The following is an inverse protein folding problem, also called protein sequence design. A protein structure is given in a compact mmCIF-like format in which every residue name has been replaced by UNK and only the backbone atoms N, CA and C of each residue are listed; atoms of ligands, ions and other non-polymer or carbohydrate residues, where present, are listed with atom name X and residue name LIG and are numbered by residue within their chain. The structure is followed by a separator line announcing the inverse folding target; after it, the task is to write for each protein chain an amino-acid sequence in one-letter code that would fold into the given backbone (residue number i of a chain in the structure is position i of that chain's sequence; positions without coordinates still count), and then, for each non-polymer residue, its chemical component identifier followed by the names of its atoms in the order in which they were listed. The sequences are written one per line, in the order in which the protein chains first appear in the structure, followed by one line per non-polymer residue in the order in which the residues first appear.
data_IF_203437022647
#
_entry.id   IF_203437022647
#
_cell.length_a   1.000
_cell.length_b   1.000
_cell.length_c   1.000
_cell.angle_alpha   90.00
_cell.angle_beta   90.00
_cell.angle_gamma   90.00
#
_symmetry.space_group_name_H-M   'P 1'
#
loop_
_entity.id
_entity.type
_entity.pdbx_description
1 polymer ?
#
# COMPACT_ATOMS: atom_id res chain seq x y z
N UNK A 1 31.25 10.77 -50.17
CA UNK A 1 30.49 10.34 -48.85
C UNK A 1 30.52 9.72 -48.46
N UNK A 2 31.30 9.72 -46.47
CA UNK A 2 30.74 8.85 -45.81
C UNK A 2 29.67 8.52 -45.64
N UNK A 3 29.16 7.76 -45.66
CA UNK A 3 27.90 6.69 -45.24
C UNK A 3 28.11 6.84 -43.32
N UNK A 4 26.71 7.58 -43.36
CA UNK A 4 26.52 7.49 -41.90
C UNK A 4 26.64 5.80 -41.16
N UNK A 5 26.85 5.70 -40.06
CA UNK A 5 26.86 4.72 -39.14
C UNK A 5 25.42 4.36 -39.42
N UNK A 6 24.94 2.58 -39.82
CA UNK A 6 23.33 2.87 -39.73
C UNK A 6 22.62 2.70 -38.13
N UNK A 7 21.93 3.51 -37.84
CA UNK A 7 21.13 3.27 -36.39
C UNK A 7 20.63 2.33 -35.60
N UNK A 8 20.70 1.73 -35.08
CA UNK A 8 19.97 1.08 -34.23
C UNK A 8 18.95 1.41 -33.17
N UNK A 9 18.23 0.51 -32.39
CA UNK A 9 17.42 1.12 -31.38
C UNK A 9 18.49 1.11 -30.02
N UNK A 10 19.48 0.55 -29.86
CA UNK A 10 20.16 0.72 -28.79
C UNK A 10 20.98 2.32 -28.94
N UNK A 11 21.04 2.92 -30.08
CA UNK A 11 21.63 4.66 -30.49
C UNK A 11 20.34 5.57 -30.02
N UNK A 12 19.31 4.58 -30.06
CA UNK A 12 18.14 5.82 -29.46
C UNK A 12 17.92 5.49 -28.04
N UNK A 13 18.61 4.42 -27.23
CA UNK A 13 18.80 4.95 -26.12
C UNK A 13 17.93 3.47 -25.55
N UNK A 14 17.19 2.15 -26.08
CA UNK A 14 16.35 1.25 -25.64
C UNK A 14 17.60 -0.12 -26.02
N UNK A 15 17.29 -1.20 -24.66
CA UNK A 15 18.47 -1.81 -24.91
C UNK A 15 17.23 -3.40 -24.77
N UNK A 16 17.30 -3.62 -25.99
CA UNK A 16 16.42 -4.94 -25.65
C UNK A 16 17.03 -6.23 -24.94
N UNK A 17 18.30 -6.80 -25.25
CA UNK A 17 19.00 -7.51 -24.67
C UNK A 17 18.76 -7.20 -23.37
N UNK A 18 18.52 -5.73 -22.45
CA UNK A 18 18.79 -5.52 -21.06
C UNK A 18 17.20 -5.77 -20.72
N UNK A 19 16.42 -5.86 -21.95
CA UNK A 19 14.56 -6.26 -21.46
C UNK A 19 14.80 -7.89 -21.38
N UNK A 20 15.37 -8.60 -22.54
CA UNK A 20 15.05 -9.81 -22.43
C UNK A 20 15.99 -10.52 -20.77
N UNK A 21 17.27 -10.06 -20.87
CA UNK A 21 17.65 -10.45 -19.61
C UNK A 21 16.91 -9.96 -18.09
N UNK A 22 16.39 -9.28 -18.00
CA UNK A 22 15.38 -8.66 -16.80
C UNK A 22 14.02 -9.77 -16.80
N UNK A 23 13.28 -10.61 -18.02
CA UNK A 23 12.44 -11.08 -18.10
C UNK A 23 13.21 -12.34 -17.12
N UNK A 24 14.17 -12.90 -18.13
CA UNK A 24 14.70 -14.42 -17.65
C UNK A 24 15.17 -13.98 -16.03
N UNK A 25 15.69 -13.12 -15.40
CA UNK A 25 15.82 -12.97 -13.66
C UNK A 25 14.48 -13.56 -13.20
N UNK A 26 13.24 -12.49 -13.75
CA UNK A 26 12.10 -12.65 -12.69
C UNK A 26 11.11 -13.98 -13.11
N UNK A 27 11.43 -14.86 -13.83
CA UNK A 27 10.45 -16.06 -13.95
C UNK A 27 10.36 -16.85 -12.98
N UNK A 28 11.21 -16.82 -12.46
CA UNK A 28 11.16 -18.01 -11.08
C UNK A 28 10.81 -17.03 -9.84
N UNK A 29 10.46 -15.75 -9.71
CA UNK A 29 9.85 -14.52 -9.10
C UNK A 29 8.16 -15.19 -9.49
N UNK A 30 8.10 -15.30 -10.61
CA UNK A 30 6.28 -14.55 -10.86
C UNK A 30 5.88 -16.40 -10.56
N UNK A 31 6.62 -17.38 -10.77
CA UNK A 31 6.41 -18.62 -10.32
C UNK A 31 6.31 -19.28 -8.92
N UNK A 32 6.80 -18.38 -8.02
CA UNK A 32 6.75 -18.30 -6.69
C UNK A 32 5.55 -17.81 -6.28
N UNK A 33 4.76 -17.28 -6.56
CA UNK A 33 3.27 -16.28 -6.58
C UNK A 33 2.48 -16.94 -7.32
N UNK A 34 2.72 -18.19 -7.77
CA UNK A 34 1.27 -18.68 -8.49
C UNK A 34 0.26 -19.63 -8.16
N UNK A 35 -1.11 -18.75 -8.20
CA UNK A 35 -2.32 -19.75 -7.72
C UNK A 35 -3.03 -20.98 -8.61
N UNK A 36 -3.73 -21.41 -8.02
CA UNK A 36 -3.96 -22.58 -9.17
C UNK A 36 -4.86 -22.27 -10.28
N UNK A 37 -5.21 -21.37 -10.17
CA UNK A 37 -6.33 -20.73 -10.91
C UNK A 37 -5.97 -19.73 -11.96
N UNK A 38 -4.49 -19.70 -11.97
CA UNK A 38 -3.67 -18.78 -12.99
C UNK A 38 -3.27 -19.56 -13.96
N UNK A 39 -3.56 -19.64 -15.62
CA UNK A 39 -3.54 -20.58 -16.49
C UNK A 39 -1.92 -20.38 -17.55
N UNK A 40 -1.30 -20.50 -17.51
CA UNK A 40 0.20 -19.93 -18.25
C UNK A 40 1.19 -19.79 -17.31
N UNK A 41 1.88 -18.44 -17.97
CA UNK A 41 3.28 -17.66 -17.09
C UNK A 41 3.78 -16.85 -18.06
N UNK A 42 4.57 -15.79 -17.61
CA UNK A 42 5.25 -15.08 -18.19
C UNK A 42 5.43 -14.81 -19.84
N UNK A 43 5.29 -14.01 -20.66
CA UNK A 43 5.42 -14.10 -22.02
C UNK A 43 4.42 -14.06 -22.78
N UNK A 44 2.99 -13.96 -22.68
CA UNK A 44 2.04 -14.04 -23.50
C UNK A 44 1.40 -12.81 -23.59
N UNK A 45 0.66 -12.82 -24.65
CA UNK A 45 -0.03 -11.34 -24.58
C UNK A 45 -0.50 -10.51 -23.54
N UNK A 46 -1.34 -11.66 -22.98
CA UNK A 46 -2.48 -11.65 -21.69
C UNK A 46 -2.18 -12.88 -20.94
N UNK A 47 -2.69 -12.43 -19.46
CA UNK A 47 -2.44 -13.50 -18.57
C UNK A 47 -4.12 -14.10 -18.23
N UNK A 48 -4.11 -15.39 -17.94
CA UNK A 48 -5.28 -15.88 -18.17
C UNK A 48 -5.42 -16.57 -16.77
N UNK A 49 -6.72 -16.13 -15.61
CA UNK A 49 -7.22 -16.40 -14.80
C UNK A 49 -8.35 -16.96 -14.38
N UNK A 50 -8.32 -18.03 -14.20
CA UNK A 50 -10.34 -18.93 -13.61
C UNK A 50 -10.88 -17.70 -12.26
N UNK A 51 -12.06 -18.06 -12.25
CA UNK A 51 -12.62 -17.13 -11.46
C UNK A 51 -12.37 -18.40 -10.37
N UNK A 52 -11.78 -18.10 -9.05
CA UNK A 52 -11.89 -19.58 -7.90
C UNK A 52 -13.39 -20.50 -7.71
N UNK A 53 -13.57 -21.14 -7.54
CA UNK A 53 -14.22 -22.09 -7.75
C UNK A 53 -15.54 -21.90 -6.17
N UNK A 54 -16.85 -21.65 -5.68
CA UNK A 54 -16.86 -21.57 -4.58
C UNK A 54 -18.10 -20.31 -4.53
N UNK A 55 -17.48 -19.43 -5.48
CA UNK A 55 -18.43 -18.40 -5.55
C UNK A 55 -19.29 -18.53 -6.28
N UNK A 56 -20.92 -18.13 -5.92
CA UNK A 56 -22.12 -18.15 -6.60
C UNK A 56 -22.65 -16.90 -7.46
N UNK A 57 -22.28 -15.86 -7.01
CA UNK A 57 -22.16 -14.26 -7.47
C UNK A 57 -20.80 -13.50 -7.74
N UNK A 58 -19.46 -14.39 -8.50
CA UNK A 58 -18.48 -13.42 -8.43
C UNK A 58 -18.98 -12.20 -8.69
N UNK A 59 -18.44 -11.06 -8.00
CA UNK A 59 -18.20 -9.77 -8.32
C UNK A 59 -16.50 -9.76 -8.52
N UNK A 60 -15.87 -8.94 -9.60
CA UNK A 60 -14.60 -8.42 -9.69
C UNK A 60 -14.28 -7.32 -9.02
N UNK A 61 -13.52 -7.17 -8.39
CA UNK A 61 -12.82 -5.80 -7.79
C UNK A 61 -11.50 -5.82 -8.65
N UNK A 62 -11.39 -4.56 -8.79
CA UNK A 62 -10.01 -3.87 -9.52
C UNK A 62 -9.49 -2.71 -8.69
N UNK A 63 -7.87 -2.72 -8.61
CA UNK A 63 -7.68 -1.41 -8.42
C UNK A 63 -6.50 -1.10 -9.39
N UNK A 64 -5.49 0.30 -9.16
CA UNK A 64 -4.40 0.55 -9.99
C UNK A 64 -4.00 1.64 -8.72
N UNK A 65 -2.59 1.87 -8.46
CA UNK A 65 -1.67 2.78 -7.71
C UNK A 65 -0.18 2.61 -7.98
N UNK A 66 0.80 3.44 -7.45
CA UNK A 66 1.37 3.56 -7.82
C UNK A 66 2.45 3.48 -6.44
N UNK A 67 3.97 3.94 -6.37
CA UNK A 67 4.56 4.22 -4.84
C UNK A 67 4.85 5.61 -4.67
N UNK A 68 4.87 6.01 -5.48
CA UNK A 68 4.86 8.02 -5.69
C UNK A 68 6.24 8.47 -5.04
N UNK A 69 6.22 9.23 -4.64
CA UNK A 69 7.93 10.05 -4.45
C UNK A 69 8.57 9.49 -3.66
N UNK A 70 8.36 8.58 -3.09
CA UNK A 70 9.08 7.26 -2.22
C UNK A 70 10.20 6.67 -3.09
N UNK A 71 9.74 6.77 -4.28
CA UNK A 71 10.56 6.20 -4.91
C UNK A 71 12.05 7.35 -5.11
N UNK A 72 11.87 8.55 -5.42
CA UNK A 72 13.04 9.31 -5.23
C UNK A 72 14.20 8.91 -4.22
N UNK A 73 12.97 8.73 -2.89
CA UNK A 73 14.34 8.54 -1.80
C UNK A 73 14.80 7.64 -1.44
N UNK A 74 13.89 6.17 -2.22
CA UNK A 74 14.85 4.70 -2.68
C UNK A 74 15.92 5.18 -3.68
N UNK A 75 15.93 6.11 -4.85
CA UNK A 75 16.90 6.30 -5.53
C UNK A 75 17.69 6.66 -4.88
N UNK A 76 17.90 7.78 -4.29
CA UNK A 76 19.16 8.63 -3.33
C UNK A 76 19.58 7.99 -2.34
N UNK A 77 18.76 6.95 -1.77
CA UNK A 77 19.57 5.74 -0.69
C UNK A 77 20.05 4.35 -1.63
N UNK A 78 19.79 4.20 -2.63
CA UNK A 78 20.13 3.20 -3.63
C UNK A 78 19.34 1.63 -2.94
N UNK A 79 18.33 2.11 -2.09
CA UNK A 79 17.26 1.08 -1.29
C UNK A 79 16.33 0.72 -2.17
N UNK A 80 15.98 -0.91 -3.28
CA UNK A 80 15.18 -0.72 -3.93
C UNK A 80 14.06 -1.72 -4.04
N UNK A 81 14.71 -2.62 -2.67
CA UNK A 81 14.75 -4.60 -2.22
C UNK A 81 13.16 -4.08 -1.97
N UNK A 82 12.43 -3.49 -1.35
CA UNK A 82 11.31 -3.06 -0.51
C UNK A 82 10.09 -2.22 -1.13
N UNK A 83 10.60 -1.28 -2.23
CA UNK A 83 9.68 -0.91 -3.41
C UNK A 83 8.72 -1.46 -3.66
N UNK A 84 8.65 -2.89 -4.39
CA UNK A 84 7.89 -3.69 -5.20
C UNK A 84 7.21 -3.92 -3.86
N UNK A 85 7.09 -4.14 -2.82
CA UNK A 85 6.23 -4.15 -1.60
C UNK A 85 5.29 -3.46 -1.35
N UNK A 86 6.11 -2.42 -1.60
CA UNK A 86 5.01 -0.84 -1.37
C UNK A 86 3.80 -1.17 -2.79
N UNK A 87 4.31 -0.85 -4.15
CA UNK A 87 3.64 -1.10 -5.05
C UNK A 87 2.40 -2.44 -4.63
N UNK A 88 2.77 -3.50 -4.64
CA UNK A 88 1.41 -4.32 -4.38
C UNK A 88 0.53 -3.69 -3.25
N UNK A 89 0.84 -3.82 -1.92
CA UNK A 89 0.54 -3.12 -0.76
C UNK A 89 -0.58 -1.98 -0.87
N UNK A 90 -0.17 -1.23 -1.67
CA UNK A 90 -1.29 -0.17 -2.28
C UNK A 90 -2.32 -0.09 -2.60
N UNK A 91 -1.53 -1.20 -3.75
CA UNK A 91 -3.14 -2.16 -4.60
C UNK A 91 -3.66 -2.88 -4.08
N UNK A 92 -3.43 -3.93 -3.22
CA UNK A 92 -4.29 -5.34 -2.66
C UNK A 92 -4.66 -5.14 -1.29
N UNK A 93 -4.54 -3.92 -0.24
CA UNK A 93 -5.09 -3.45 0.81
C UNK A 93 -6.33 -2.71 0.33
N UNK A 94 -6.45 -1.70 -0.79
CA UNK A 94 -7.78 -1.42 -1.40
C UNK A 94 -8.30 -2.01 -1.92
N UNK A 95 -7.78 -2.95 -2.46
CA UNK A 95 -9.23 -4.35 -2.82
C UNK A 95 -9.93 -5.66 -1.53
N UNK A 96 -8.92 -5.12 -0.22
CA UNK A 96 -9.24 -6.51 0.64
C UNK A 96 -9.96 -4.92 1.36
N UNK A 97 -10.62 -3.95 1.40
CA UNK A 97 -11.41 -2.64 2.22
C UNK A 97 -12.69 -3.10 1.35
N UNK A 98 -12.91 -3.63 0.11
CA UNK A 98 -14.15 -4.19 -0.29
C UNK A 98 -14.57 -5.81 0.53
N UNK A 99 -14.03 -6.46 0.88
CA UNK A 99 -13.67 -7.38 1.33
C UNK A 99 -13.44 -8.96 0.31
N UNK A 100 -12.69 -8.29 -1.04
CA UNK A 100 -12.33 -8.93 -2.23
C UNK A 100 -10.76 -9.52 -1.52
N UNK A 101 -11.11 -11.03 -1.90
CA UNK A 101 -9.61 -11.87 -1.91
C UNK A 101 -8.78 -11.40 -3.45
N UNK A 102 -7.60 -10.88 -3.18
CA UNK A 102 -6.83 -10.58 -4.35
C UNK A 102 -6.18 -11.94 -4.79
N UNK A 103 -6.90 -12.04 -6.63
CA UNK A 103 -6.01 -13.17 -7.47
C UNK A 103 -4.79 -13.08 -8.12
N UNK A 104 -4.97 -11.73 -9.11
CA UNK A 104 -3.33 -11.50 -9.47
C UNK A 104 -3.44 -10.03 -9.78
N UNK A 105 -1.58 -9.87 -10.19
CA UNK A 105 -1.09 -8.16 -9.79
C UNK A 105 -0.34 -8.21 -11.13
N UNK A 106 0.08 -7.36 -11.67
CA UNK A 106 0.46 -6.79 -12.93
C UNK A 106 1.10 -5.54 -12.34
N UNK A 107 2.11 -5.48 -13.23
CA UNK A 107 3.01 -4.05 -13.02
C UNK A 107 3.22 -3.31 -14.40
N UNK A 108 3.76 -2.07 -14.22
CA UNK A 108 4.22 -1.48 -15.11
C UNK A 108 5.78 -0.61 -14.60
N UNK A 109 6.78 -1.12 -15.13
CA UNK A 109 7.95 -0.58 -14.34
C UNK A 109 8.57 0.21 -15.75
N UNK A 110 8.84 1.78 -15.42
CA UNK A 110 8.76 2.62 -16.62
C UNK A 110 10.08 3.87 -15.99
N UNK A 111 10.96 3.97 -17.20
CA UNK A 111 12.49 4.37 -16.88
C UNK A 111 13.25 4.90 -18.15
N UNK A 112 14.26 5.58 -17.78
CA UNK A 112 14.84 6.70 -18.76
C UNK A 112 16.06 5.42 -19.26
N UNK A 113 16.49 4.81 -18.80
CA UNK A 113 17.39 3.51 -18.84
C UNK A 113 17.19 2.45 -18.20
N UNK A 114 17.20 1.26 -18.66
CA UNK A 114 16.74 0.05 -17.60
C UNK A 114 18.52 -0.34 -17.28
N UNK A 115 18.26 -0.13 -15.40
CA UNK A 115 18.93 -1.02 -15.22
C UNK A 115 18.57 -2.02 -14.69
N UNK A 116 19.11 -3.24 -15.06
CA UNK A 116 18.45 -4.74 -14.71
C UNK A 116 18.59 -5.27 -13.47
N UNK A 117 19.49 -4.69 -12.51
CA UNK A 117 19.80 -4.96 -11.11
C UNK A 117 18.76 -4.27 -10.32
N UNK A 118 18.43 -2.89 -10.84
CA UNK A 118 18.03 -2.40 -9.89
C UNK A 118 16.29 -2.83 -10.33
N UNK A 119 15.72 -2.52 -11.47
CA UNK A 119 14.38 -3.91 -11.80
C UNK A 119 14.38 -5.10 -11.39
N UNK A 120 15.17 -6.16 -11.46
CA UNK A 120 15.23 -7.35 -11.12
C UNK A 120 15.15 -6.94 -9.35
N UNK A 121 15.48 -5.87 -8.69
CA UNK A 121 15.59 -5.57 -6.87
C UNK A 121 14.18 -5.17 -7.03
N UNK A 122 13.45 -4.31 -7.74
CA UNK A 122 11.77 -4.01 -7.83
C UNK A 122 11.02 -5.29 -7.76
N UNK A 123 10.80 -5.73 -8.72
CA UNK A 123 10.21 -6.93 -9.31
C UNK A 123 10.50 -8.01 -8.64
N UNK A 124 11.28 -8.55 -7.24
CA UNK A 124 11.47 -9.35 -6.73
C UNK A 124 10.85 -8.95 -5.16
N UNK A 125 11.02 -7.65 -5.08
CA UNK A 125 9.60 -7.33 -3.89
C UNK A 125 8.10 -6.79 -4.49
N UNK A 126 8.08 -7.07 -5.72
CA UNK A 126 6.99 -7.23 -6.19
C UNK A 126 6.45 -8.49 -6.11
N UNK A 127 6.73 -9.56 -6.12
CA UNK A 127 6.35 -10.77 -5.58
C UNK A 127 6.63 -11.33 -4.61
N UNK A 128 7.42 -11.05 -4.06
CA UNK A 128 7.26 -11.00 -2.40
C UNK A 128 5.77 -10.08 -1.45
N UNK A 129 5.54 -9.31 -2.27
CA UNK A 129 4.22 -8.55 -1.87
C UNK A 129 2.90 -9.66 -2.46
N UNK A 130 3.08 -9.79 -3.78
CA UNK A 130 1.85 -11.41 -4.08
C UNK A 130 2.11 -12.26 -2.98
N UNK A 131 3.26 -12.64 -2.80
CA UNK A 131 3.34 -13.46 -1.98
C UNK A 131 2.63 -13.60 -0.58
N UNK A 132 3.02 -12.13 0.01
CA UNK A 132 2.25 -11.46 1.28
C UNK A 132 0.88 -11.91 1.01
N UNK A 133 0.50 -11.13 0.14
CA UNK A 133 -1.20 -11.23 -0.35
C UNK A 133 -2.17 -12.63 -0.29
N UNK A 134 -1.10 -13.10 -1.08
CA UNK A 134 -1.51 -14.31 -1.71
C UNK A 134 -2.08 -14.05 -3.10
N UNK A 135 -1.93 -13.55 -3.78
CA UNK A 135 -1.96 -12.91 -5.48
C UNK A 135 -0.67 -13.57 -6.57
N UNK A 136 -0.99 -13.67 -7.41
CA UNK A 136 -0.29 -13.99 -8.45
C UNK A 136 0.49 -12.88 -9.29
N UNK A 137 1.75 -12.69 -9.38
CA UNK A 137 2.24 -11.84 -10.24
C UNK A 137 2.18 -12.66 -11.76
N UNK A 138 1.13 -12.22 -12.64
CA UNK A 138 0.76 -12.67 -13.74
C UNK A 138 1.50 -12.38 -14.97
N UNK A 139 2.12 -11.14 -14.87
CA UNK A 139 2.97 -10.40 -15.85
C UNK A 139 3.21 -8.77 -15.83
N UNK A 140 3.71 -8.24 -16.30
CA UNK A 140 3.68 -6.68 -16.52
C UNK A 140 4.37 -6.38 -17.26
N UNK A 141 4.80 -4.81 -17.78
CA UNK A 141 5.36 -4.10 -19.07
C UNK A 141 6.59 -3.47 -18.35
N UNK A 142 8.05 -3.64 -19.03
CA UNK A 142 9.22 -2.66 -18.71
C UNK A 142 9.80 -2.18 -19.83
N UNK A 143 9.45 -0.76 -19.44
CA UNK A 143 9.53 0.40 -20.88
C UNK A 143 10.67 1.39 -20.80
N UNK A 144 11.70 1.32 -21.71
CA UNK A 144 12.98 2.09 -21.79
C UNK A 144 12.53 3.44 -22.51
N UNK A 145 12.03 4.22 -21.90
CA UNK A 145 11.42 5.37 -22.05
C UNK A 145 12.57 6.85 -22.51
N UNK A 146 13.36 7.07 -23.04
CA UNK A 146 14.63 7.84 -22.91
C UNK A 146 13.88 9.17 -23.34
N UNK A 147 14.38 10.31 -22.59
CA UNK A 147 14.10 11.40 -22.79
C UNK A 147 12.60 12.09 -21.77
N UNK A 148 11.95 10.47 -21.32
CA UNK A 148 10.84 11.37 -20.99
C UNK A 148 11.23 10.98 -18.81
N UNK A 149 11.62 9.95 -18.63
CA UNK A 149 12.70 9.57 -16.93
C UNK A 149 14.04 10.35 -17.46
N UNK A 150 14.78 10.81 -16.49
CA UNK A 150 16.39 11.38 -16.60
C UNK A 150 16.84 10.22 -15.95
N UNK A 151 18.36 9.56 -16.94
CA UNK A 151 18.97 8.39 -16.21
C UNK A 151 18.05 7.19 -16.16
N UNK A 152 18.63 6.58 -15.27
CA UNK A 152 17.99 5.54 -14.45
C UNK A 152 16.77 5.48 -13.53
N UNK A 153 16.47 7.07 -13.06
CA UNK A 153 14.64 7.85 -12.85
C UNK A 153 13.92 6.05 -12.99
N UNK A 154 13.28 5.73 -12.60
CA UNK A 154 12.06 5.10 -12.67
C UNK A 154 11.02 5.57 -12.24
N UNK A 155 9.33 5.00 -12.29
CA UNK A 155 8.08 5.12 -12.04
C UNK A 155 7.69 3.70 -11.80
N UNK A 156 6.41 3.39 -11.30
CA UNK A 156 5.61 1.94 -10.57
C UNK A 156 4.22 2.66 -10.60
N UNK A 157 3.93 1.62 -11.67
CA UNK A 157 2.40 1.14 -11.54
C UNK A 157 1.70 0.13 -11.20
N UNK A 158 1.15 -0.37 -10.33
CA UNK A 158 0.72 -1.28 -9.87
C UNK A 158 -0.99 -1.69 -10.43
N UNK A 159 -1.49 -2.96 -10.85
CA UNK A 159 -2.89 -3.32 -10.69
C UNK A 159 -2.91 -4.64 -10.51
N UNK A 160 -4.23 -4.13 -9.61
CA UNK A 160 -4.62 -5.67 -8.61
C UNK A 160 -6.15 -6.11 -9.26
N UNK A 161 -6.34 -7.00 -9.55
CA UNK A 161 -7.94 -8.07 -9.58
C UNK A 161 -8.10 -9.08 -8.78
N UNK A 162 -9.30 -8.65 -8.06
CA UNK A 162 -9.54 -9.59 -7.13
C UNK A 162 -11.10 -9.98 -7.29
N UNK A 163 -11.37 -10.85 -6.05
CA UNK A 163 -13.10 -11.47 -6.29
C UNK A 163 -13.29 -11.43 -4.92
N UNK A 164 -14.82 -11.07 -5.06
CA UNK A 164 -15.35 -11.14 -3.89
C UNK A 164 -17.12 -11.38 -4.17
N UNK A 165 -17.62 -12.50 -3.31
CA UNK A 165 -19.16 -12.83 -3.02
C UNK A 165 -20.48 -11.67 -3.29
N UNK A 166 -20.79 -11.46 -3.94
CA UNK A 166 -22.23 -9.97 -4.37
C UNK A 166 -22.82 -9.91 -2.94
N UNK A 167 -22.66 -10.92 -2.07
CA UNK A 167 -23.98 -10.86 -0.87
C UNK A 167 -23.11 -10.37 0.37
N UNK A 168 -21.42 -10.56 0.24
CA UNK A 168 -20.53 -10.31 1.18
C UNK A 168 -19.37 -9.01 1.01
N UNK A 169 -19.69 -8.38 0.11
CA UNK A 169 -19.22 -6.69 0.18
C UNK A 169 -19.47 -5.63 0.38
N UNK A 170 -18.25 -5.49 1.51
CA UNK A 170 -17.77 -4.62 2.41
C UNK A 170 -18.26 -3.42 1.80
N UNK A 171 -19.16 -2.39 2.23
CA UNK A 171 -19.61 -1.10 1.47
C UNK A 171 -19.69 -0.30 2.37
N UNK A 172 -19.67 -0.44 4.22
CA UNK A 172 -19.92 1.05 5.12
C UNK A 172 -21.56 1.10 5.39
N UNK A 173 -22.35 0.32 4.60
CA UNK A 173 -23.80 -0.15 4.67
C UNK A 173 -24.45 0.00 5.96
N UNK A 174 -23.56 -0.90 6.81
CA UNK A 174 -24.02 -1.54 7.84
C UNK A 174 -23.45 -1.13 8.78
N UNK A 175 -22.89 0.09 8.90
CA UNK A 175 -22.16 0.78 9.75
C UNK A 175 -23.43 1.99 10.57
N UNK A 176 -23.47 1.90 11.96
CA UNK A 176 -24.44 2.37 12.59
C UNK A 176 -23.75 3.12 14.08
N UNK A 177 -24.40 3.97 14.91
CA UNK A 177 -23.68 5.13 15.94
C UNK A 177 -23.53 3.94 16.80
N UNK A 178 -22.60 3.70 18.05
CA UNK A 178 -22.42 2.78 19.15
C UNK A 178 -21.54 1.66 18.45
N UNK A 179 -21.21 1.48 17.12
CA UNK A 179 -20.14 0.40 16.75
C UNK A 179 -18.74 1.43 16.70
N UNK A 180 -17.83 0.18 17.37
CA UNK A 180 -16.35 0.36 17.37
C UNK A 180 -15.29 0.08 16.06
N UNK A 181 -14.66 0.91 16.19
CA UNK A 181 -13.70 0.92 15.45
C UNK A 181 -12.15 0.20 16.20
N UNK A 182 -11.94 -0.12 15.14
CA UNK A 182 -10.09 -1.47 15.82
C UNK A 182 -9.22 -0.70 14.85
N UNK A 183 -8.18 -0.59 15.06
CA UNK A 183 -6.80 -0.29 14.27
C UNK A 183 -5.75 -1.24 14.03
N UNK A 184 -5.43 -1.60 13.14
CA UNK A 184 -3.74 -2.54 13.03
C UNK A 184 -2.98 -0.59 12.76
N UNK A 185 -1.27 -1.38 13.31
CA UNK A 185 -0.57 -0.46 12.95
C UNK A 185 0.13 -0.64 11.41
N UNK A 186 1.11 0.62 11.31
CA UNK A 186 1.41 0.88 10.07
C UNK A 186 2.93 0.12 10.68
N UNK A 187 4.11 0.19 9.61
CA UNK A 187 5.32 -0.06 9.18
C UNK A 187 6.45 0.85 9.51
N UNK A 188 5.44 2.51 9.11
CA UNK A 188 6.04 3.73 9.07
C UNK A 188 5.12 4.25 8.30
N UNK A 189 5.67 5.52 7.38
CA UNK A 189 5.32 6.14 6.42
C UNK A 189 3.84 5.33 5.11
N UNK A 190 4.37 4.34 5.06
CA UNK A 190 4.21 3.47 4.11
C UNK A 190 4.48 4.28 3.05
N UNK A 191 3.81 4.44 2.12
CA UNK A 191 3.90 4.75 0.89
C UNK A 191 3.16 6.39 0.49
N UNK A 192 3.00 7.12 1.42
CA UNK A 192 2.04 8.43 1.03
C UNK A 192 2.87 9.02 2.28
N UNK A 193 2.70 10.56 2.03
CA UNK A 193 3.19 12.07 2.44
C UNK A 193 4.77 12.08 1.50
N UNK A 194 5.36 11.46 0.82
CA UNK A 194 6.56 11.38 0.73
C UNK A 194 7.42 12.97 0.15
N UNK A 195 6.02 13.53 -0.35
CA UNK A 195 6.28 15.05 -0.92
C UNK A 195 6.86 15.89 0.48
N UNK A 196 6.07 15.83 1.59
CA UNK A 196 6.08 16.42 2.69
C UNK A 196 7.38 15.63 3.20
N UNK A 197 7.59 14.59 3.47
CA UNK A 197 8.84 13.97 4.04
C UNK A 197 10.00 14.29 3.70
N UNK A 198 10.30 14.46 2.18
CA UNK A 198 11.56 14.49 1.48
C UNK A 198 11.90 16.15 1.78
N UNK A 199 10.57 17.37 1.74
CA UNK A 199 11.09 18.68 1.97
C UNK A 199 11.22 18.89 3.50
N UNK A 200 11.18 18.10 4.21
CA UNK A 200 11.96 17.87 5.90
C UNK A 200 12.94 17.76 5.75
N UNK A 201 13.67 16.76 5.25
CA UNK A 201 14.99 16.26 5.10
C UNK A 201 15.70 17.23 4.56
N UNK A 202 15.24 17.75 2.88
CA UNK A 202 16.13 18.76 2.63
C UNK A 202 16.07 19.95 3.55
N UNK A 203 14.86 20.45 4.26
CA UNK A 203 14.84 21.58 4.92
C UNK A 203 15.51 21.80 6.54
N UNK A 204 15.93 20.33 6.71
CA UNK A 204 16.31 20.00 8.30
C UNK A 204 17.69 20.15 7.85
N UNK A 205 18.43 19.97 6.73
CA UNK A 205 19.74 19.62 6.23
C UNK A 205 20.48 18.30 7.39
N UNK A 206 19.58 17.59 8.08
CA UNK A 206 19.49 16.08 8.66
C UNK A 206 20.46 15.14 7.97
N UNK A 207 22.01 14.59 8.45
CA UNK A 207 21.94 13.56 7.31
C UNK A 207 21.48 12.49 8.68
N UNK A 208 20.29 11.67 7.49
CA UNK A 208 19.51 10.82 8.16
C UNK A 208 20.34 9.36 8.03
N UNK A 209 21.18 9.41 7.13
CA UNK A 209 22.02 7.63 7.50
C UNK A 209 22.65 8.03 8.99
N UNK A 210 23.19 8.81 9.36
CA UNK A 210 23.58 8.48 10.68
C UNK A 210 22.62 8.99 11.79
N UNK A 211 21.16 9.09 11.42
CA UNK A 211 20.61 9.27 12.84
C UNK A 211 19.29 7.84 12.82
N UNK A 212 19.51 7.88 14.43
CA UNK A 212 18.55 6.38 15.12
C UNK A 212 17.81 6.88 15.81
N UNK A 213 16.31 5.98 16.13
CA UNK A 213 15.30 6.40 16.61
C UNK A 213 14.90 5.41 16.84
N UNK A 214 14.74 5.06 18.16
CA UNK A 214 14.50 4.08 18.97
C UNK A 214 15.49 2.37 18.60
N UNK A 215 16.73 2.69 18.20
CA UNK A 215 17.92 1.90 17.89
C UNK A 215 17.86 1.25 16.68
N UNK A 216 16.98 1.96 16.04
CA UNK A 216 17.07 1.61 13.90
C UNK A 216 17.42 3.18 13.42
N UNK A 217 17.78 2.16 12.25
CA UNK A 217 18.66 3.99 11.64
C UNK A 217 16.95 4.75 11.18
N UNK A 218 17.18 5.33 11.07
CA UNK A 218 15.96 6.36 10.32
C UNK A 218 15.29 6.41 8.89
N UNK A 219 16.67 6.19 8.43
CA UNK A 219 16.80 5.72 6.88
C UNK A 219 15.92 4.17 6.47
N UNK A 220 15.86 3.42 7.75
CA UNK A 220 15.16 1.89 7.24
C UNK A 220 13.50 2.24 7.88
N UNK A 221 13.58 2.91 9.03
CA UNK A 221 12.02 3.70 9.46
C UNK A 221 11.63 4.64 8.39
N UNK A 222 12.01 5.27 7.44
CA UNK A 222 11.50 5.75 6.32
C UNK A 222 11.19 5.23 5.12
N UNK A 223 12.11 3.95 4.88
CA UNK A 223 11.95 3.14 3.59
C UNK A 223 11.34 1.73 4.07
N UNK A 224 10.87 1.79 5.45
CA UNK A 224 10.34 0.56 5.84
C UNK A 224 8.80 0.05 4.70
N UNK A 225 8.30 -1.31 4.23
CA UNK A 225 7.32 -1.18 3.21
C UNK A 225 6.49 -1.34 3.99
N UNK A 226 5.56 -0.49 3.05
CA UNK A 226 3.88 -0.67 3.43
C UNK A 226 3.48 -2.03 3.86
N UNK A 227 2.47 -2.46 5.14
CA UNK A 227 2.37 -3.37 5.64
C UNK A 227 1.30 -3.59 4.50
N UNK A 228 1.08 -5.55 4.43
CA UNK A 228 -0.40 -5.77 3.67
C UNK A 228 -0.81 -6.00 4.94
N UNK A 229 -2.62 -5.86 4.65
CA UNK A 229 -3.36 -6.66 5.95
C UNK A 229 -4.08 -7.68 5.22
N UNK A 230 -4.27 -8.46 4.24
CA UNK A 230 -5.02 -9.03 3.34
C UNK A 230 -5.66 -10.39 3.89
N UNK A 231 -4.17 -11.53 4.49
CA UNK A 231 -4.22 -12.26 5.06
C UNK A 231 -5.13 -12.35 5.91
N UNK A 232 -4.86 -11.32 7.39
CA UNK A 232 -4.95 -11.79 8.59
C UNK A 232 -6.57 -10.54 8.12
N UNK A 233 -7.21 -10.07 7.19
CA UNK A 233 -8.42 -9.37 7.20
C UNK A 233 -9.21 -10.55 6.48
N UNK A 234 -8.71 -11.07 5.45
CA UNK A 234 -9.56 -12.55 5.17
C UNK A 234 -9.99 -13.30 6.06
N UNK A 235 -8.94 -13.72 7.08
CA UNK A 235 -9.26 -14.48 8.17
C UNK A 235 -10.08 -13.78 9.05
N UNK A 236 -9.93 -12.90 8.65
CA UNK A 236 -11.36 -12.58 10.42
C UNK A 236 -12.60 -12.48 9.18
N UNK A 237 -12.72 -11.94 7.94
CA UNK A 237 -14.24 -11.79 7.23
C UNK A 237 -14.37 -13.01 7.07
N UNK A 238 -13.66 -14.47 6.61
CA UNK A 238 -13.98 -15.88 6.38
C UNK A 238 -15.03 -16.18 7.83
N UNK A 239 -13.96 -16.32 8.95
CA UNK A 239 -14.70 -16.82 10.09
C UNK A 239 -15.35 -16.35 11.27
N UNK A 240 -15.49 -14.80 10.97
CA UNK A 240 -16.51 -14.14 11.60
C UNK A 240 -17.49 -13.55 10.98
N UNK A 241 -17.44 -12.36 9.99
CA UNK A 241 -18.70 -11.96 9.03
C UNK A 241 -18.63 -10.66 9.94
N UNK A 242 -18.56 -10.32 11.19
CA UNK A 242 -18.37 -9.14 11.81
C UNK A 242 -18.07 -7.81 11.05
N UNK A 243 -17.01 -7.93 10.45
CA UNK A 243 -16.85 -6.73 9.55
C UNK A 243 -17.64 -5.79 8.81
N UNK A 244 -18.07 -4.74 9.34
CA UNK A 244 -18.97 -3.77 8.48
C UNK A 244 -18.50 -2.49 8.03
N UNK A 245 -16.95 -2.18 7.84
CA UNK A 245 -16.33 -1.29 7.21
C UNK A 245 -14.94 -1.38 7.45
N UNK A 246 -13.89 -1.17 6.56
CA UNK A 246 -12.43 -1.31 6.34
C UNK A 246 -12.11 0.33 5.77
N UNK A 247 -10.88 0.89 6.35
CA UNK A 247 -10.63 2.09 6.02
C UNK A 247 -9.02 2.10 5.44
N UNK A 248 -8.25 1.76 4.25
CA UNK A 248 -6.88 1.95 4.32
C UNK A 248 -6.46 3.31 4.41
N UNK A 249 -5.84 3.66 5.67
CA UNK A 249 -5.04 4.77 5.81
C UNK A 249 -3.95 5.07 4.64
N UNK A 250 -4.19 5.99 3.86
CA UNK A 250 -3.32 6.38 2.88
C UNK A 250 -2.69 8.27 2.77
N UNK A 251 -2.99 8.86 1.62
CA UNK A 251 -2.83 10.16 1.64
C UNK A 251 -3.93 10.53 2.17
N UNK A 252 -4.11 11.65 2.65
CA UNK A 252 -5.32 12.14 3.38
C UNK A 252 -5.41 11.69 4.73
N UNK A 253 -4.35 10.81 5.50
CA UNK A 253 -4.28 10.22 7.18
C UNK A 253 -6.09 9.88 7.19
N UNK A 254 -6.67 9.91 8.72
CA UNK A 254 -7.40 9.34 9.01
C UNK A 254 -9.09 10.17 8.43
N UNK A 255 -8.58 11.50 8.53
CA UNK A 255 -9.42 12.52 8.43
C UNK A 255 -9.98 11.98 6.84
N UNK A 256 -9.46 11.93 5.43
CA UNK A 256 -10.17 11.60 4.78
C UNK A 256 -10.25 10.36 4.21
N UNK A 257 -9.77 9.36 4.71
CA UNK A 257 -9.82 7.43 3.94
C UNK A 257 -11.34 6.90 5.10
N UNK A 258 -10.97 7.46 6.90
CA UNK A 258 -12.31 7.18 7.10
C UNK A 258 -13.55 7.36 6.56
N UNK A 259 -14.15 9.00 6.43
CA UNK A 259 -15.43 8.99 5.52
C UNK A 259 -15.74 8.35 4.42
N UNK A 260 -14.84 7.85 3.71
CA UNK A 260 -15.18 7.24 2.30
C UNK A 260 -16.05 5.74 2.16
N UNK A 261 -16.02 5.39 3.90
CA UNK A 261 -16.72 4.18 4.14
C UNK A 261 -17.49 4.03 4.95
N UNK A 262 -18.05 5.35 5.95
CA UNK A 262 -18.77 5.58 6.53
C UNK A 262 -20.32 6.32 5.65
N UNK A 263 -21.30 6.19 6.39
CA UNK A 263 -22.87 6.14 5.18
C UNK A 263 -23.33 7.58 6.53
N UNK A 264 -24.00 8.46 5.04
CA UNK A 264 -24.26 9.46 5.91
C UNK A 264 -24.46 9.86 7.09
N UNK A 265 -24.48 10.89 7.69
CA UNK A 265 -25.13 10.86 9.26
C UNK A 265 -24.20 10.58 10.28
N UNK A 266 -23.17 9.10 9.97
CA UNK A 266 -22.19 8.65 11.02
C UNK A 266 -21.16 9.29 10.83
N UNK A 267 -20.61 9.47 12.03
CA UNK A 267 -19.20 10.49 12.46
C UNK A 267 -18.11 9.42 12.91
N UNK A 268 -16.83 9.14 12.57
CA UNK A 268 -15.63 8.80 13.94
C UNK A 268 -15.46 9.40 14.26
N UNK A 269 -14.93 9.38 16.02
CA UNK A 269 -14.82 9.94 16.71
C UNK A 269 -13.49 8.88 17.16
N UNK A 270 -12.25 9.66 16.87
CA UNK A 270 -11.24 8.79 17.47
C UNK A 270 -10.39 9.11 18.44
N UNK A 271 -10.07 8.45 19.24
CA UNK A 271 -9.01 9.19 20.08
C UNK A 271 -7.67 8.79 20.09
N UNK A 272 -6.47 9.96 19.49
CA UNK A 272 -5.21 9.72 19.43
C UNK A 272 -4.20 9.34 20.26
N UNK A 273 -5.11 9.59 21.63
CA UNK A 273 -4.02 9.32 23.01
C UNK A 273 -4.18 7.43 23.12
N UNK A 274 -4.85 6.91 22.15
CA UNK A 274 -4.97 5.53 22.57
C UNK A 274 -3.67 4.60 21.70
N UNK A 275 -3.07 5.01 21.05
CA UNK A 275 -1.82 4.69 20.95
C UNK A 275 -0.58 5.67 20.85
N UNK A 276 0.69 4.97 21.10
CA UNK A 276 1.75 5.38 21.06
C UNK A 276 2.78 5.59 19.49
N UNK A 277 2.15 6.81 18.96
CA UNK A 277 2.65 7.27 17.94
C UNK A 277 4.43 6.76 17.85
N UNK A 278 4.85 5.88 16.54
CA UNK A 278 6.39 5.81 15.97
C UNK A 278 6.91 7.17 16.15
N UNK A 279 8.15 6.85 16.78
CA UNK A 279 9.16 8.08 17.03
C UNK A 279 9.62 8.67 15.53
N UNK A 280 9.39 8.08 14.55
CA UNK A 280 9.30 8.77 12.50
C UNK A 280 8.56 9.47 12.04
N UNK A 281 7.43 9.76 13.23
CA UNK A 281 6.31 10.74 12.97
C UNK A 281 6.76 12.30 13.96
N UNK A 282 7.28 11.24 15.02
CA UNK A 282 7.61 12.72 15.88
C UNK A 282 8.73 13.44 15.49
N UNK A 283 9.76 12.71 15.15
CA UNK A 283 10.87 13.44 14.34
C UNK A 283 10.54 14.13 12.91
N UNK A 284 9.56 13.67 12.03
CA UNK A 284 9.04 14.31 11.28
C UNK A 284 8.32 15.75 11.38
N UNK A 285 7.41 15.44 12.62
CA UNK A 285 6.68 17.03 12.98
C UNK A 285 7.67 17.96 13.50
N UNK A 286 8.84 17.51 14.67
CA UNK A 286 9.86 18.42 14.85
C UNK A 286 10.57 18.83 13.93
N UNK A 287 11.33 18.18 12.89
CA UNK A 287 11.97 18.58 12.03
C UNK A 287 11.45 19.56 11.35
N UNK A 288 9.98 19.25 10.87
CA UNK A 288 9.11 20.21 9.86
C UNK A 288 8.43 20.93 10.22
N UNK A 289 8.88 21.12 12.01
CA UNK A 289 7.36 21.91 12.82
C UNK A 289 5.71 22.14 12.08
N UNK A 290 5.38 20.45 11.43
CA UNK A 290 4.21 20.58 11.46
C UNK A 290 2.92 20.45 12.18
N UNK A 291 1.92 20.67 12.06
CA UNK A 291 0.88 21.52 12.85
C UNK A 291 0.21 19.80 13.09
N UNK A 292 0.07 19.47 13.73
CA UNK A 292 -0.45 18.35 14.85
C UNK A 292 -1.86 17.89 13.66
N UNK A 293 -2.67 18.69 13.24
CA UNK A 293 -4.24 18.28 12.54
C UNK A 293 -3.27 18.33 10.92
N UNK A 294 -2.18 18.73 10.81
CA UNK A 294 -1.48 18.43 9.27
C UNK A 294 -0.70 17.32 9.40
N UNK A 295 -0.52 16.41 10.31
CA UNK A 295 0.42 15.40 10.76
C UNK A 295 -0.85 14.50 10.30
N UNK A 296 -1.64 14.27 10.96
CA UNK A 296 -3.00 13.14 10.84
C UNK A 296 -3.97 13.48 9.32
N UNK A 297 -3.76 14.06 8.79
CA UNK A 297 -4.01 14.94 7.38
C UNK A 297 -3.34 14.32 6.33
N UNK A 298 -1.49 14.43 6.07
CA UNK A 298 -1.02 14.10 5.45
C UNK A 298 -0.52 12.58 5.92
N UNK A 299 -0.03 12.06 7.39
CA UNK A 299 0.54 10.59 7.35
C UNK A 299 -0.38 9.84 8.16
N UNK A 300 -0.22 8.40 8.06
CA UNK A 300 -1.07 7.35 8.83
C UNK A 300 -1.19 7.48 10.62
N UNK A 301 0.38 8.58 10.73
CA UNK A 301 0.90 8.85 12.31
C UNK A 301 0.48 7.28 12.83
N UNK A 302 1.10 5.94 12.24
CA UNK A 302 0.93 5.02 12.61
C UNK A 302 -0.24 4.21 12.71
N UNK A 303 -0.71 4.76 12.19
CA UNK A 303 -2.10 3.65 11.86
C UNK A 303 -2.74 3.45 10.39
N UNK A 304 -2.34 1.62 9.87
CA UNK A 304 -2.44 1.55 8.49
C UNK A 304 -3.67 0.98 7.86
N UNK A 305 -4.62 0.59 8.37
CA UNK A 305 -5.61 0.11 8.38
C UNK A 305 -6.88 0.46 9.88
N UNK A 306 -8.10 0.65 9.13
CA UNK A 306 -9.17 1.20 10.28
C UNK A 306 -10.33 -0.17 9.81
N UNK A 307 -10.96 -0.67 10.68
CA UNK A 307 -12.06 -2.05 11.24
C UNK A 307 -12.91 -0.90 11.71
N UNK A 308 -14.08 -0.99 11.08
CA UNK A 308 -15.39 -1.36 11.86
C UNK A 308 -16.15 -2.20 12.21
N UNK A 309 -16.67 -2.62 13.87
CA UNK A 309 -17.43 -3.53 13.73
C UNK A 309 -18.57 -3.18 14.95
N UNK A 310 -19.69 -4.15 14.89
CA UNK A 310 -20.48 -3.81 16.44
C UNK A 310 -19.70 -3.78 17.67
N UNK A 311 -20.01 -3.16 19.07
CA UNK A 311 -19.67 -2.83 20.10
C UNK A 311 -19.16 -4.33 20.36
N UNK A 312 -20.22 -5.07 20.14
CA UNK A 312 -20.33 -6.95 20.94
C UNK A 312 -19.61 -7.69 20.13
N UNK A 313 -18.84 -7.59 18.73
CA UNK A 313 -17.93 -8.23 18.41
C UNK A 313 -16.43 -8.18 18.53
N UNK A 314 -16.44 -6.66 19.26
CA UNK A 314 -15.04 -5.92 19.51
C UNK A 314 -13.52 -7.11 19.40
N UNK A 315 -14.23 -8.15 20.83
CA UNK A 315 -13.32 -9.24 21.60
C UNK A 315 -12.87 -10.46 20.37
N UNK A 316 -14.31 -10.74 19.78
CA UNK A 316 -13.85 -11.83 18.71
C UNK A 316 -13.25 -11.43 17.56
N UNK A 317 -12.99 -9.81 17.54
CA UNK A 317 -12.73 -9.62 16.00
C UNK A 317 -10.94 -9.08 16.36
N UNK A 318 -10.64 -8.63 17.68
CA UNK A 318 -9.16 -8.79 18.49
C UNK A 318 -8.50 -9.57 18.87
N UNK A 319 -9.06 -10.92 19.02
CA UNK A 319 -8.74 -11.96 19.09
C UNK A 319 -8.37 -13.02 17.84
N UNK A 320 -9.36 -12.69 16.64
CA UNK A 320 -8.94 -13.23 15.30
C UNK A 320 -7.44 -12.87 14.69
N UNK A 321 -7.50 -11.31 15.05
CA UNK A 321 -6.27 -10.39 14.48
C UNK A 321 -5.10 -11.05 15.26
N UNK A 322 -5.53 -10.97 16.54
CA UNK A 322 -4.43 -11.08 17.10
C UNK A 322 -3.67 -12.70 17.10
N UNK A 323 -4.43 -14.08 17.07
CA UNK A 323 -4.57 -15.48 16.46
C UNK A 323 -3.44 -14.93 14.65
N UNK A 324 -4.13 -14.11 14.00
CA UNK A 324 -3.06 -13.83 12.53
C UNK A 324 -1.96 -13.09 12.71
N UNK A 325 -1.71 -12.78 13.90
CA UNK A 325 -0.08 -12.21 14.08
C UNK A 325 -0.17 -10.76 14.35
N UNK A 326 -1.25 -10.24 14.31
CA UNK A 326 -1.73 -8.42 14.01
C UNK A 326 -1.43 -7.93 15.79
N UNK A 327 -1.32 -6.45 15.75
CA UNK A 327 -1.33 -5.99 16.85
C UNK A 327 -2.54 -5.00 16.96
N UNK A 328 -3.77 -5.28 17.14
CA UNK A 328 -5.02 -4.26 16.79
C UNK A 328 -5.30 -3.85 18.33
N UNK A 329 -5.91 -3.02 18.43
CA UNK A 329 -6.27 -2.16 19.27
C UNK A 329 -7.81 -1.08 18.87
N UNK A 330 -8.45 -0.89 20.11
CA UNK A 330 -9.73 0.04 20.02
C UNK A 330 -8.96 1.47 19.66
N UNK A 331 -9.37 2.06 18.48
CA UNK A 331 -9.42 3.41 18.11
C UNK A 331 -10.45 4.16 18.52
N UNK A 332 -11.43 3.92 18.57
CA UNK A 332 -12.35 4.84 18.91
C UNK A 332 -13.70 4.54 18.30
N UNK A 333 -14.59 4.92 18.62
CA UNK A 333 -16.12 5.01 17.86
C UNK A 333 -16.85 5.06 17.08
N UNK A 334 -18.07 4.78 16.69
CA UNK A 334 -19.30 5.60 15.40
C UNK A 334 -20.04 6.35 16.05
N UNK A 335 -20.40 7.99 15.96
CA UNK A 335 -21.31 8.61 16.56
C UNK A 335 -22.37 9.24 15.59
N UNK A 336 -23.29 9.75 16.21
CA UNK A 336 -24.31 10.22 14.80
C UNK A 336 -23.68 11.78 14.90
N UNK A 337 -23.27 11.49 13.41
CA UNK A 337 -22.62 13.16 13.06
C UNK A 337 -24.28 14.30 13.65
N UNK A 338 -23.80 15.31 14.30
CA UNK A 338 -24.25 16.85 13.81
C UNK A 338 -24.63 17.40 12.36
N UNK A 339 -25.51 18.09 12.41
CA UNK A 339 -25.74 18.78 11.12
C UNK A 339 -24.19 19.66 11.00
N UNK A 340 -24.05 19.54 10.01
CA UNK A 340 -22.28 20.27 9.65
C UNK A 340 -21.40 19.90 9.92
N UNK A 341 -21.33 18.67 10.75
CA UNK A 341 -20.25 18.49 11.22
C UNK A 341 -18.82 17.39 10.22
N UNK A 342 -18.32 17.58 10.64
CA UNK A 342 -16.81 16.36 9.85
C UNK A 342 -17.20 15.17 10.47
N UNK A 343 -16.99 14.25 9.16
CA UNK A 343 -17.07 12.85 9.68
C UNK A 343 -15.92 12.07 10.32
N UNK A 344 -15.19 12.86 10.36
CA UNK A 344 -14.20 12.42 11.15
C UNK A 344 -13.67 13.45 12.74
N UNK A 345 -14.20 13.22 14.07
CA UNK A 345 -13.40 13.93 15.10
C UNK A 345 -12.04 13.47 15.62
N UNK A 346 -10.85 14.30 15.77
CA UNK A 346 -9.91 13.64 16.06
C UNK A 346 -9.87 14.41 18.11
N UNK A 347 -9.97 13.17 18.78
CA UNK A 347 -9.87 13.77 20.40
C UNK A 347 -8.54 13.69 20.94
N UNK A 348 -8.14 14.32 21.84
CA UNK A 348 -6.80 14.49 22.85
C UNK A 348 -5.63 14.23 21.66
N UNK A 349 -6.03 15.64 20.65
CA UNK A 349 -4.42 16.07 19.71
C UNK A 349 -3.86 16.79 20.93
N UNK A 350 -2.03 16.39 20.88
CA UNK A 350 -0.93 16.77 21.11
C UNK A 350 -0.97 18.60 21.43
N UNK A 351 -1.19 19.21 22.49
CA UNK A 351 -1.19 20.81 22.02
C UNK A 351 0.45 20.86 21.51
N UNK A 352 0.44 22.02 20.40
CA UNK A 352 1.69 22.45 20.00
C UNK A 352 2.25 23.13 20.97
#
# INVERSE_FOLDING_TARGET
MSKQPSLSYKDAGVDIDAGEALVERIKSVAKRTARPEVMGGLGGFGALCEIPAGYKQPVLVSGTDGVGTKLRLALNLNKHDSIGIDLVAMCVNDLIVCGAEPLFFLDYYATGKLNVETATQVVTGIGAGCELSGCSLVGGETAEMPGMYEGEDYDLAGFCVGVVEKSEIIDGSKVAAGDALLALPSSGPHSNGYSLIRKIIEGSGADIENIQLDGKPLTDLLMAPTRIYVKPLLKLIKETGVVKAMAHITGGGLLDNIPRVLPKGAQAVVDVASWQRPAVFDWLQEQGNVAETEMHRVLNCGVGMVICVAQADVETALNVLREAGEQPWVIGQIATAAEGAAQVELQNLKAH
#
